data_IF_883017643945
#
_entry.id   IF_883017643945
#
_cell.length_a   1.000
_cell.length_b   1.000
_cell.length_c   1.000
_cell.angle_alpha   90.00
_cell.angle_beta   90.00
_cell.angle_gamma   90.00
#
_symmetry.space_group_name_H-M   'P 1'
#
loop_
_entity.id
_entity.type
_entity.pdbx_description
1 polymer ?
#
# COMPACT_ATOMS: atom_id res chain seq x y z
N UNK A 1 6.95 -20.35 -0.77
CA UNK A 1 8.06 -18.87 0.12
C UNK A 1 6.60 -18.23 -0.43
N UNK A 2 5.96 -17.82 -1.02
CA UNK A 2 4.96 -17.21 -1.37
C UNK A 2 3.69 -17.76 -0.64
N UNK A 3 2.72 -17.27 0.05
CA UNK A 3 1.29 -18.19 0.30
C UNK A 3 0.47 -18.65 -0.94
N UNK A 4 -0.29 -19.55 -0.65
CA UNK A 4 -1.23 -19.64 -1.81
C UNK A 4 -2.29 -18.69 -1.68
N UNK A 5 -3.30 -18.44 -0.36
CA UNK A 5 -3.44 -17.26 -0.45
C UNK A 5 -3.49 -15.59 -1.20
N UNK A 6 -2.24 -15.61 -1.68
CA UNK A 6 -1.84 -14.77 -2.60
C UNK A 6 -2.11 -14.83 -3.97
N UNK A 7 -1.98 -16.21 -4.12
CA UNK A 7 -3.11 -16.71 -5.94
C UNK A 7 -4.32 -16.37 -5.98
N UNK A 8 -4.93 -16.69 -4.61
CA UNK A 8 -6.18 -16.38 -4.61
C UNK A 8 -7.06 -15.14 -4.65
N UNK A 9 -6.27 -13.93 -4.59
CA UNK A 9 -6.64 -12.85 -4.67
C UNK A 9 -7.35 -12.28 -5.84
N UNK A 10 -8.47 -11.26 -6.19
CA UNK A 10 -9.18 -11.30 -7.08
C UNK A 10 -8.63 -10.35 -8.54
N UNK A 11 -7.33 -9.77 -8.38
CA UNK A 11 -6.16 -9.34 -8.81
C UNK A 11 -5.80 -10.09 -9.66
N UNK A 12 -4.97 -10.94 -9.08
CA UNK A 12 -4.06 -12.46 -9.63
C UNK A 12 -5.20 -13.20 -10.67
N UNK A 13 -6.36 -13.77 -10.11
CA UNK A 13 -7.34 -14.39 -10.86
C UNK A 13 -7.71 -13.56 -12.31
N UNK A 14 -7.81 -12.54 -12.10
CA UNK A 14 -7.95 -11.59 -13.26
C UNK A 14 -6.79 -11.09 -14.45
N UNK A 15 -6.01 -11.78 -13.74
CA UNK A 15 -4.25 -11.13 -14.49
C UNK A 15 -4.29 -9.38 -14.76
N UNK A 16 -5.00 -8.86 -14.19
CA UNK A 16 -4.44 -7.36 -14.18
C UNK A 16 -4.77 -6.97 -12.44
N UNK A 17 -3.89 -6.10 -12.34
CA UNK A 17 -1.99 -5.82 -13.04
C UNK A 17 -1.50 -6.55 -13.06
N UNK A 18 -1.46 -7.93 -12.06
CA UNK A 18 -0.30 -8.76 -12.48
C UNK A 18 -0.89 -10.15 -12.86
N UNK A 19 -0.44 -10.76 -14.26
CA UNK A 19 -0.92 -11.45 -14.68
C UNK A 19 0.07 -12.45 -14.34
N UNK A 20 -0.84 -13.85 -13.70
CA UNK A 20 -0.25 -15.26 -12.72
C UNK A 20 0.64 -15.52 -14.30
N UNK A 21 0.60 -15.93 -15.50
CA UNK A 21 1.17 -16.39 -15.92
C UNK A 21 2.27 -16.13 -16.81
N UNK A 22 2.83 -14.61 -16.42
CA UNK A 22 3.65 -13.61 -16.73
C UNK A 22 4.80 -14.25 -15.56
N UNK A 23 6.16 -14.81 -16.36
CA UNK A 23 7.48 -15.08 -15.77
C UNK A 23 7.65 -13.58 -14.94
N UNK A 24 8.02 -14.22 -13.90
CA UNK A 24 8.63 -12.32 -13.01
C UNK A 24 10.27 -12.64 -13.52
N UNK A 25 11.04 -10.94 -13.57
CA UNK A 25 12.24 -10.76 -13.50
C UNK A 25 13.00 -11.37 -12.72
N UNK A 26 14.49 -11.67 -12.83
CA UNK A 26 14.75 -11.47 -12.62
C UNK A 26 14.96 -10.89 -10.74
N UNK A 27 15.50 -9.52 -11.35
CA UNK A 27 15.24 -8.73 -10.43
C UNK A 27 14.07 -8.88 -9.47
N UNK A 28 12.92 -8.97 -9.80
CA UNK A 28 11.33 -9.19 -8.65
C UNK A 28 11.79 -10.66 -7.89
N UNK A 29 12.12 -11.37 -8.85
CA UNK A 29 12.19 -12.56 -7.84
C UNK A 29 13.42 -12.81 -6.76
N UNK A 30 14.42 -12.19 -7.01
CA UNK A 30 15.57 -11.78 -6.05
C UNK A 30 15.24 -11.01 -4.95
N UNK A 31 14.63 -9.89 -4.98
CA UNK A 31 14.07 -9.21 -3.75
C UNK A 31 12.98 -9.68 -3.50
N UNK A 32 11.70 -10.58 -3.99
CA UNK A 32 10.90 -11.23 -2.83
C UNK A 32 11.94 -12.39 -2.07
N UNK A 33 12.89 -12.98 -2.37
CA UNK A 33 13.80 -14.00 -2.24
C UNK A 33 14.08 -13.21 -0.41
N UNK A 34 14.53 -12.24 -0.71
CA UNK A 34 15.81 -11.06 -0.09
C UNK A 34 14.36 -10.58 1.26
N UNK A 35 13.61 -10.24 0.85
CA UNK A 35 12.21 -9.88 2.07
C UNK A 35 11.63 -10.65 2.46
N UNK A 36 11.33 -11.96 2.00
CA UNK A 36 10.46 -12.65 2.78
C UNK A 36 11.08 -13.55 3.03
N UNK A 37 12.14 -13.90 2.62
CA UNK A 37 13.06 -15.40 3.42
C UNK A 37 14.41 -14.47 3.89
N UNK A 38 14.73 -13.74 3.63
CA UNK A 38 16.15 -13.36 4.36
C UNK A 38 15.86 -12.02 5.42
N UNK A 39 14.74 -11.52 5.19
CA UNK A 39 14.38 -10.24 5.99
C UNK A 39 15.26 -9.29 5.99
N UNK A 40 15.82 -8.99 4.51
CA UNK A 40 16.92 -7.99 4.55
C UNK A 40 15.79 -6.53 3.82
N UNK A 41 16.76 -5.81 3.71
CA UNK A 41 16.71 -4.44 3.35
C UNK A 41 16.57 -4.60 1.78
N UNK A 42 16.50 -4.11 0.96
CA UNK A 42 16.72 -4.61 -0.61
C UNK A 42 16.90 -3.03 -1.09
N UNK A 43 17.86 -3.15 -2.34
CA UNK A 43 17.48 -1.43 -3.04
C UNK A 43 17.52 -2.41 -4.47
N UNK A 44 16.64 -1.51 -4.95
CA UNK A 44 15.89 -2.40 -6.62
C UNK A 44 16.52 -1.21 -7.86
N UNK A 45 17.46 -1.24 -8.42
CA UNK A 45 18.20 -0.59 -9.13
C UNK A 45 17.97 -0.98 -10.81
N UNK A 46 17.14 -1.03 -11.31
CA UNK A 46 16.71 -1.01 -12.97
C UNK A 46 15.73 -0.04 -13.66
N UNK A 47 15.92 0.00 -14.71
CA UNK A 47 15.32 0.73 -16.08
C UNK A 47 13.59 0.98 -15.48
N UNK A 48 13.50 2.05 -16.03
CA UNK A 48 11.48 2.69 -15.66
C UNK A 48 10.49 1.42 -16.27
N UNK A 49 9.70 1.21 -15.98
CA UNK A 49 8.62 0.23 -16.50
C UNK A 49 9.40 -1.05 -16.51
N UNK A 50 10.23 -1.57 -15.78
CA UNK A 50 10.75 -2.80 -15.59
C UNK A 50 10.21 -4.08 -14.34
N UNK A 51 9.11 -3.35 -13.96
CA UNK A 51 8.23 -4.20 -13.46
C UNK A 51 9.08 -4.33 -11.67
N UNK A 52 9.65 -3.06 -11.49
CA UNK A 52 9.98 -2.46 -9.83
C UNK A 52 8.92 -3.18 -8.65
N UNK A 53 8.15 -2.09 -9.08
CA UNK A 53 6.94 -1.61 -7.89
C UNK A 53 5.77 -3.57 -7.79
N UNK A 54 6.67 -4.41 -8.45
CA UNK A 54 6.23 -6.16 -7.79
C UNK A 54 6.85 -6.38 -7.15
N UNK A 55 7.85 -6.31 -7.46
CA UNK A 55 8.86 -6.90 -6.99
C UNK A 55 9.11 -6.39 -5.26
N UNK A 56 8.48 -5.27 -4.35
CA UNK A 56 8.04 -4.63 -2.98
C UNK A 56 6.47 -5.02 -2.86
N UNK A 57 5.63 -5.04 -3.71
CA UNK A 57 3.93 -5.21 -3.22
C UNK A 57 3.50 -6.56 -3.27
N UNK A 58 4.25 -7.64 -4.30
CA UNK A 58 4.16 -8.72 -4.14
C UNK A 58 4.03 -9.67 -2.80
N UNK A 59 5.60 -9.29 -1.78
CA UNK A 59 5.67 -9.66 -0.63
C UNK A 59 4.86 -8.48 0.37
N UNK A 60 4.66 -7.48 0.22
CA UNK A 60 3.65 -6.55 1.38
C UNK A 60 2.00 -7.68 1.38
N UNK A 61 2.17 -7.84 0.19
CA UNK A 61 0.28 -8.51 -0.07
C UNK A 61 0.15 -9.60 0.39
N UNK A 62 1.40 -10.64 0.52
CA UNK A 62 1.37 -12.02 1.09
C UNK A 62 1.84 -11.68 2.63
N UNK A 63 2.70 -10.84 2.90
CA UNK A 63 2.50 -10.49 4.47
C UNK A 63 1.43 -10.01 4.90
N UNK A 64 0.69 -9.13 4.02
CA UNK A 64 -0.99 -8.49 4.92
C UNK A 64 -1.80 -10.23 5.01
N UNK A 65 -1.89 -10.65 3.88
CA UNK A 65 -2.76 -12.23 3.69
C UNK A 65 -2.47 -12.98 4.74
N UNK A 66 -1.29 -13.39 5.34
CA UNK A 66 -0.36 -14.07 6.50
C UNK A 66 -1.06 -13.48 7.96
N UNK A 67 -0.77 -11.96 7.86
CA UNK A 67 -1.34 -11.81 9.07
C UNK A 67 -2.12 -10.35 8.63
N UNK A 68 -3.71 -10.61 9.09
CA UNK A 68 -4.55 -9.48 8.67
C UNK A 68 -4.98 -8.51 9.77
N UNK A 69 -3.41 -8.31 10.67
CA UNK A 69 -3.91 -7.15 11.97
C UNK A 69 -3.75 -6.12 10.89
N UNK A 70 -4.91 -5.10 11.62
CA UNK A 70 -5.06 -3.98 11.89
C UNK A 70 -3.69 -2.75 12.15
N UNK A 71 -3.82 -1.49 11.60
CA UNK A 71 -2.82 -0.82 11.42
C UNK A 71 -2.05 -1.12 10.61
N UNK A 72 -0.87 0.51 9.98
CA UNK A 72 -0.10 0.45 9.26
C UNK A 72 0.81 -0.53 9.31
N UNK A 73 1.09 -1.22 8.24
CA UNK A 73 2.08 -2.65 7.76
C UNK A 73 3.10 -2.08 6.92
N UNK A 74 2.47 -1.39 6.21
CA UNK A 74 3.54 -0.73 4.58
C UNK A 74 3.43 0.39 4.51
N UNK A 75 4.43 1.42 4.27
CA UNK A 75 4.43 2.51 4.41
C UNK A 75 5.23 2.65 2.90
N UNK A 76 4.68 3.54 1.57
CA UNK A 76 5.01 3.54 0.30
C UNK A 76 5.21 4.83 0.42
N UNK A 77 6.61 5.53 0.28
CA UNK A 77 6.81 7.16 0.48
C UNK A 77 7.07 7.48 -1.30
N UNK A 78 6.40 8.71 -1.94
CA UNK A 78 6.39 9.06 -3.36
C UNK A 78 8.01 10.20 -3.31
N UNK A 79 8.15 11.14 -4.26
CA UNK A 79 8.76 12.43 -3.82
C UNK A 79 7.52 13.62 -4.29
N UNK A 80 6.58 12.93 -5.26
CA UNK A 80 5.14 13.53 -5.17
C UNK A 80 4.21 13.38 -5.41
N UNK A 81 2.71 14.06 -5.32
CA UNK A 81 1.20 14.15 -5.41
C UNK A 81 0.95 13.21 -6.73
N UNK A 82 2.04 13.35 -7.82
CA UNK A 82 1.20 13.19 -8.63
C UNK A 82 1.56 11.47 -8.88
N UNK A 83 2.80 10.94 -8.54
CA UNK A 83 3.14 9.16 -7.82
C UNK A 83 2.40 8.81 -6.65
N UNK A 84 1.95 9.36 -6.33
CA UNK A 84 0.88 9.17 -4.77
C UNK A 84 -0.34 8.72 -5.84
N UNK A 85 -1.04 9.27 -6.49
CA UNK A 85 -1.73 9.33 -7.42
C UNK A 85 -2.04 8.11 -8.27
N UNK A 86 -1.01 7.91 -8.93
CA UNK A 86 -1.00 6.77 -9.94
C UNK A 86 -1.04 5.44 -9.20
N UNK A 87 -0.46 5.19 -7.78
CA UNK A 87 -0.10 4.28 -7.49
C UNK A 87 -1.51 3.86 -6.53
N UNK A 88 -1.87 4.73 -5.76
CA UNK A 88 -3.72 4.64 -5.19
C UNK A 88 -4.56 3.88 -6.48
N UNK A 89 -4.24 4.10 -8.01
CA UNK A 89 -4.93 3.78 -8.88
C UNK A 89 -4.84 2.87 -9.04
N UNK A 90 -3.39 1.72 -9.52
CA UNK A 90 -3.22 0.86 -8.85
C UNK A 90 -3.67 0.45 -7.81
N UNK A 91 -3.48 0.60 -6.65
CA UNK A 91 -3.79 -0.08 -5.43
C UNK A 91 -5.64 -0.22 -5.80
N UNK A 92 -6.00 0.45 -6.05
CA UNK A 92 -7.43 0.30 -5.93
C UNK A 92 -7.88 -0.48 -7.29
N UNK A 93 -7.45 -0.84 -8.50
CA UNK A 93 -7.22 -2.34 -9.18
C UNK A 93 -6.73 -3.63 -8.45
N UNK A 94 -5.94 -3.54 -7.66
CA UNK A 94 -5.22 -4.33 -7.13
C UNK A 94 -5.62 -5.04 -5.38
N UNK A 95 -6.80 -4.27 -5.08
CA UNK A 95 -7.12 -4.51 -3.52
C UNK A 95 -8.81 -4.59 -3.83
N UNK A 96 -9.40 -4.04 -4.91
CA UNK A 96 -10.88 -4.46 -5.16
C UNK A 96 -10.92 -5.61 -4.76
N UNK A 97 -12.10 -5.94 -4.10
CA UNK A 97 -12.51 -6.69 -3.29
C UNK A 97 -11.43 -8.16 -2.39
N UNK A 98 -11.11 -6.86 -1.87
CA UNK A 98 -9.83 -8.09 -1.37
C UNK A 98 -10.26 -7.20 0.53
N UNK A 99 -9.80 -7.89 1.51
CA UNK A 99 -9.87 -7.42 3.44
C UNK A 99 -8.84 -6.34 3.49
N UNK A 100 -7.85 -6.52 2.39
CA UNK A 100 -6.54 -5.20 2.96
C UNK A 100 -7.13 -3.74 3.06
N UNK A 101 -6.92 -3.28 3.75
CA UNK A 101 -6.97 -1.96 3.77
C UNK A 101 -6.24 -1.27 3.28
N UNK A 102 -6.17 -0.11 2.36
CA UNK A 102 -5.14 1.26 2.34
C UNK A 102 -5.85 2.31 1.87
N UNK A 103 -4.75 3.63 1.60
CA UNK A 103 -5.39 4.96 1.55
C UNK A 103 -4.22 5.65 1.27
N UNK A 104 -4.23 7.07 1.36
CA UNK A 104 -3.63 8.56 0.85
C UNK A 104 -3.26 8.74 2.05
N UNK A 105 -2.15 9.17 2.37
CA UNK A 105 -2.06 10.33 3.17
C UNK A 105 -1.39 11.30 2.72
N UNK A 106 -1.96 12.20 1.95
CA UNK A 106 -1.48 13.97 1.24
C UNK A 106 -2.46 15.13 1.75
N UNK A 107 -1.70 16.11 1.03
CA UNK A 107 -2.58 17.63 1.37
C UNK A 107 -3.74 17.61 1.03
N UNK A 108 -4.12 16.45 0.10
CA UNK A 108 -5.06 16.63 -1.20
C UNK A 108 -6.67 15.32 -0.36
N UNK A 109 -6.14 14.94 1.03
CA UNK A 109 -6.56 13.84 1.66
C UNK A 109 -7.99 14.67 2.51
N UNK A 110 -9.05 14.75 2.06
CA UNK A 110 -10.31 15.59 2.72
C UNK A 110 -10.64 15.24 4.30
N UNK A 111 -11.10 16.28 5.04
CA UNK A 111 -10.83 16.16 6.61
C UNK A 111 -12.48 15.14 7.18
N UNK A 112 -13.07 14.94 6.28
CA UNK A 112 -14.76 14.46 6.87
C UNK A 112 -14.87 13.71 5.51
N UNK A 113 -15.92 12.81 6.19
CA UNK A 113 -16.41 11.43 5.17
C UNK A 113 -17.44 12.52 4.08
N UNK A 114 -18.06 13.18 4.32
CA UNK A 114 -19.23 13.93 3.66
C UNK A 114 -18.20 14.64 2.44
N UNK A 115 -17.42 15.48 2.79
CA UNK A 115 -16.81 16.03 1.31
C UNK A 115 -15.73 15.01 0.10
N UNK A 116 -15.18 14.03 1.42
CA UNK A 116 -14.76 12.62 0.23
C UNK A 116 -15.44 12.50 -0.66
N UNK A 117 -16.98 11.70 -0.14
CA UNK A 117 -17.93 11.23 -0.99
C UNK A 117 -18.47 12.25 -2.32
N UNK A 118 -18.10 13.64 -1.90
CA UNK A 118 -18.26 15.00 -2.60
C UNK A 118 -17.85 14.57 -4.10
N UNK A 119 -16.00 14.49 -4.06
CA UNK A 119 -15.46 13.97 -4.69
C UNK A 119 -15.15 13.12 -5.40
N UNK A 120 -15.26 11.80 -4.23
CA UNK A 120 -14.84 10.49 -5.10
C UNK A 120 -15.79 9.67 -5.95
N UNK A 121 -15.99 9.37 -6.64
CA UNK A 121 -17.24 8.33 -7.84
C UNK A 121 -16.77 7.03 -7.22
N UNK A 122 -17.21 6.51 -6.69
CA UNK A 122 -16.84 5.14 -6.15
C UNK A 122 -15.88 4.99 -5.15
N UNK A 123 -15.53 5.25 -4.04
CA UNK A 123 -14.51 4.48 -3.37
C UNK A 123 -14.76 2.98 -2.97
N UNK A 124 -13.85 2.55 -2.73
CA UNK A 124 -13.63 0.99 -2.58
C UNK A 124 -13.82 1.21 -0.87
N UNK A 125 -14.85 -0.08 -0.47
CA UNK A 125 -15.09 -0.28 0.69
C UNK A 125 -13.81 -0.63 1.92
N UNK A 126 -12.46 -0.69 1.15
CA UNK A 126 -11.72 -0.80 2.06
C UNK A 126 -10.80 -0.03 1.88
N UNK A 127 -10.88 1.44 1.03
CA UNK A 127 -10.15 2.51 0.95
C UNK A 127 -10.32 3.52 2.03
N UNK A 128 -9.46 3.94 2.89
CA UNK A 128 -9.46 5.17 3.74
C UNK A 128 -9.49 6.28 2.67
N UNK A 129 -10.51 7.08 2.90
CA UNK A 129 -11.31 8.36 2.55
C UNK A 129 -10.66 9.65 2.80
N UNK A 130 -10.78 9.86 3.85
CA UNK A 130 -11.08 11.24 4.66
C UNK A 130 -9.73 10.71 5.90
N UNK A 131 -9.78 12.00 6.78
CA UNK A 131 -9.03 11.95 7.71
C UNK A 131 -9.69 11.85 8.88
N UNK A 132 -11.37 11.69 9.13
CA UNK A 132 -11.70 11.42 10.08
C UNK A 132 -11.64 10.19 10.70
N UNK A 133 -11.79 8.86 9.84
CA UNK A 133 -11.16 7.76 9.78
C UNK A 133 -10.53 6.98 10.33
N UNK A 134 -9.25 7.73 10.02
CA UNK A 134 -8.12 8.02 10.58
C UNK A 134 -7.86 8.17 12.15
N UNK A 135 -8.16 9.57 12.34
CA UNK A 135 -8.52 9.71 13.85
C UNK A 135 -9.63 9.30 14.55
N UNK A 136 -10.65 8.98 14.16
CA UNK A 136 -11.53 8.19 14.69
C UNK A 136 -11.19 6.50 15.51
N UNK A 137 -10.57 5.92 13.96
CA UNK A 137 -9.93 4.16 14.45
C UNK A 137 -11.00 3.94 13.78
N UNK A 138 -11.48 4.49 13.09
CA UNK A 138 -13.18 3.66 12.25
C UNK A 138 -12.01 2.88 11.09
N UNK A 139 -11.20 3.25 10.42
CA UNK A 139 -10.28 2.37 9.46
C UNK A 139 -9.33 2.94 9.74
N UNK A 140 -7.82 2.13 9.75
CA UNK A 140 -6.99 2.66 9.32
C UNK A 140 -6.28 1.49 8.35
N UNK A 141 -5.35 2.35 7.21
CA UNK A 141 -4.73 1.75 6.25
C UNK A 141 -3.57 0.60 6.58
N UNK A 142 -3.61 -0.51 6.28
CA UNK A 142 -2.53 -1.28 6.56
C UNK A 142 -1.38 -1.01 5.04
N UNK A 143 -1.42 -0.66 4.04
CA UNK A 143 -1.17 0.15 2.95
C UNK A 143 -1.02 1.27 3.19
N UNK A 144 -0.01 2.24 3.56
CA UNK A 144 -0.42 3.65 3.91
C UNK A 144 0.67 4.37 2.65
N UNK A 145 -0.24 5.38 1.51
CA UNK A 145 0.89 5.70 0.70
C UNK A 145 0.64 7.09 0.83
N UNK A 146 2.33 8.00 0.91
CA UNK A 146 2.05 9.03 0.94
C UNK A 146 3.49 10.07 0.52
N UNK A 147 3.82 11.31 0.68
CA UNK A 147 4.84 11.88 0.43
C UNK A 147 5.76 12.29 1.37
N UNK A 148 7.59 12.83 0.68
CA UNK A 148 8.50 12.90 1.93
C UNK A 148 7.73 14.45 2.70
N UNK A 149 7.59 15.08 2.37
CA UNK A 149 6.93 16.51 3.26
C UNK A 149 5.82 16.08 3.70
N UNK A 150 4.86 15.51 3.32
CA UNK A 150 3.67 15.15 3.96
C UNK A 150 4.24 14.01 5.58
N UNK A 151 5.13 12.89 5.14
CA UNK A 151 5.43 12.21 6.24
C UNK A 151 6.03 13.04 7.43
N UNK A 152 6.57 14.12 6.94
CA UNK A 152 7.78 14.99 8.14
C UNK A 152 6.34 15.65 8.83
N UNK A 153 4.90 16.21 8.42
CA UNK A 153 3.75 16.52 8.74
C UNK A 153 2.95 15.72 9.84
N UNK A 154 3.05 14.24 9.23
CA UNK A 154 2.72 13.33 10.18
C UNK A 154 3.15 12.67 11.21
N UNK A 155 4.53 12.75 10.98
CA UNK A 155 5.74 12.74 12.35
C UNK A 155 5.30 13.53 13.44
N UNK A 156 4.89 14.34 12.89
CA UNK A 156 5.19 16.24 14.20
C UNK A 156 3.76 16.22 14.87
N UNK A 157 2.56 15.91 14.04
CA UNK A 157 1.10 16.16 14.52
C UNK A 157 0.72 14.73 15.54
N UNK A 158 0.16 15.35 16.33
CA UNK A 158 -0.27 14.29 17.73
C UNK A 158 -1.67 13.72 17.01
N UNK A 159 -2.43 14.37 16.53
CA UNK A 159 -3.80 13.88 15.92
C UNK A 159 -3.58 12.92 14.75
N UNK A 160 -2.60 12.86 14.50
CA UNK A 160 -1.95 11.66 13.24
C UNK A 160 -0.93 10.78 13.96
N UNK A 161 -0.97 10.44 15.44
CA UNK A 161 -0.54 9.24 16.27
C UNK A 161 -0.89 8.23 16.18
N UNK A 162 -2.07 7.87 15.93
CA UNK A 162 -3.01 6.34 15.97
C UNK A 162 -2.29 5.65 14.35
N UNK A 163 -1.90 6.74 13.94
CA UNK A 163 -0.98 5.57 12.41
C UNK A 163 0.27 5.16 12.67
N UNK A 164 1.01 5.30 13.28
CA UNK A 164 2.39 5.37 14.47
C UNK A 164 2.04 4.11 15.52
N UNK A 165 0.93 4.42 16.55
CA UNK A 165 0.60 3.63 17.23
C UNK A 165 0.06 2.47 17.11
N UNK A 166 -0.40 2.15 16.07
CA UNK A 166 -1.15 0.57 16.24
C UNK A 166 -1.08 -0.31 14.91
N UNK A 167 0.38 -0.08 14.78
CA UNK A 167 0.54 -0.92 13.64
C UNK A 167 2.17 -1.34 13.72
N UNK A 168 2.66 -2.52 13.68
CA UNK A 168 3.69 -3.00 13.42
C UNK A 168 4.50 -2.50 12.41
N UNK A 169 4.93 -1.56 11.79
CA UNK A 169 5.35 -1.35 10.86
C UNK A 169 6.80 -2.33 10.34
N UNK A 170 6.38 -2.96 9.00
CA UNK A 170 7.46 -4.14 8.50
C UNK A 170 7.74 -3.71 7.15
N UNK A 171 7.35 -3.02 6.42
CA UNK A 171 7.81 -2.37 5.20
C UNK A 171 7.42 -1.07 4.86
N UNK A 172 8.90 -0.20 4.41
CA UNK A 172 9.18 1.01 4.29
C UNK A 172 9.57 1.06 2.89
N UNK A 173 9.07 1.59 2.02
CA UNK A 173 9.41 1.85 0.69
C UNK A 173 9.76 3.19 0.38
N UNK A 174 10.95 3.32 -0.05
CA UNK A 174 11.75 4.68 -0.96
C UNK A 174 11.39 4.32 -2.43
N UNK A 175 10.17 5.32 -3.13
CA UNK A 175 10.42 5.15 -4.61
C UNK A 175 10.81 6.64 -5.16
#
# INVERSE_FOLDING_TARGET
ILSSALLDLPCFRRGDPIPLDAPLYVHQERAIRRLCVEQHGVVISSGTGSGKTEGFLIPILDDLLRDPTPGVRALLIYPMNALVNDQLDRLRRLLKDTPITFGRYTSELEKTKQKALEKLRDPLPNEVICREQIWSGEMLPQILITNYAMLEYLLLRPQDSTLFQSGQWRFIVLD
#
